data_IF_344607679235
#
_entry.id   IF_344607679235
#
_cell.length_a   1.000
_cell.length_b   1.000
_cell.length_c   1.000
_cell.angle_alpha   90.00
_cell.angle_beta   90.00
_cell.angle_gamma   90.00
#
_symmetry.space_group_name_H-M   'P 1'
#
loop_
_entity.id
_entity.type
_entity.pdbx_description
1 polymer ?
#
# COMPACT_ATOMS: atom_id res chain seq x y z
N UNK A 1 14.39 -10.90 21.19
CA UNK A 1 12.48 -10.50 21.36
C UNK A 1 12.40 -9.67 20.68
N UNK A 2 11.72 -9.75 19.14
CA UNK A 2 11.34 -8.21 18.62
C UNK A 2 10.40 -7.41 19.03
N UNK A 3 10.61 -6.82 19.87
CA UNK A 3 9.40 -5.68 20.54
C UNK A 3 8.85 -4.67 19.07
N UNK A 4 8.07 -4.92 18.64
CA UNK A 4 6.99 -3.76 17.60
C UNK A 4 6.41 -3.39 19.20
N UNK A 5 6.74 -1.73 19.07
CA UNK A 5 5.68 -0.91 19.81
C UNK A 5 4.54 -0.27 19.21
N UNK A 6 3.53 -0.65 19.50
CA UNK A 6 1.98 -0.13 19.26
C UNK A 6 1.72 0.56 19.65
N UNK A 7 1.92 1.80 18.49
CA UNK A 7 0.87 3.00 19.62
C UNK A 7 -0.16 3.29 18.81
N UNK A 8 -1.24 3.03 19.68
CA UNK A 8 -2.83 3.82 19.61
C UNK A 8 -3.16 5.05 19.30
N UNK A 9 -3.64 5.88 18.48
CA UNK A 9 -4.36 7.07 18.22
C UNK A 9 -5.62 6.69 18.45
N UNK A 10 -6.49 6.11 17.63
CA UNK A 10 -7.67 5.49 17.77
C UNK A 10 -8.47 4.33 18.51
N UNK A 11 -9.51 4.80 19.01
CA UNK A 11 -10.19 3.20 19.53
C UNK A 11 -10.70 2.69 18.40
N UNK A 12 -10.38 1.16 18.12
CA UNK A 12 -10.97 0.43 17.25
C UNK A 12 -11.69 -0.38 17.68
N UNK A 13 -12.88 -1.02 17.14
CA UNK A 13 -13.23 -2.07 17.33
C UNK A 13 -12.57 -3.73 17.14
N UNK A 14 -12.10 -4.28 18.21
CA UNK A 14 -10.83 -5.81 17.38
C UNK A 14 -12.11 -6.68 17.59
N UNK A 15 -12.64 -7.43 16.44
CA UNK A 15 -13.41 -8.40 16.30
C UNK A 15 -13.12 -9.12 15.11
N UNK A 16 -12.40 -8.39 13.85
CA UNK A 16 -11.55 -9.45 12.91
C UNK A 16 -10.40 -8.63 12.35
N UNK A 17 -9.26 -9.76 12.33
CA UNK A 17 -8.27 -9.37 11.17
C UNK A 17 -8.44 -9.10 10.02
N UNK A 18 -8.21 -8.21 9.04
CA UNK A 18 -8.48 -8.48 7.29
C UNK A 18 -7.10 -9.45 7.09
N UNK A 19 -6.14 -8.89 8.09
CA UNK A 19 -4.75 -9.80 7.68
C UNK A 19 -4.14 -9.37 9.08
N UNK A 20 -2.96 -10.89 9.27
CA UNK A 20 -2.20 -11.41 9.90
C UNK A 20 -1.20 -11.78 9.74
N UNK A 21 -0.12 -11.29 10.14
CA UNK A 21 1.92 -12.12 10.36
C UNK A 21 1.71 -12.76 11.75
N UNK A 22 2.18 -14.26 11.28
CA UNK A 22 2.11 -14.88 13.10
C UNK A 22 3.40 -15.70 12.31
N UNK A 23 4.73 -15.41 13.93
CA UNK A 23 5.62 -15.20 14.17
C UNK A 23 6.65 -15.96 12.59
N UNK A 24 6.70 -14.76 11.86
CA UNK A 24 7.05 -14.30 10.57
C UNK A 24 8.39 -14.03 10.82
N UNK A 25 9.00 -14.92 10.46
CA UNK A 25 10.93 -14.79 9.97
C UNK A 25 11.00 -15.13 8.73
N UNK A 26 11.87 -14.18 8.42
CA UNK A 26 12.28 -13.86 6.77
C UNK A 26 14.42 -13.35 7.23
N UNK A 27 15.07 -14.10 6.03
CA UNK A 27 16.54 -14.10 6.11
C UNK A 27 16.84 -14.04 4.63
N UNK A 28 17.96 -13.32 4.43
CA UNK A 28 18.40 -13.25 3.08
C UNK A 28 19.95 -13.61 3.07
N UNK A 29 20.30 -15.10 2.81
CA UNK A 29 21.16 -15.54 2.90
C UNK A 29 21.26 -15.74 4.77
N UNK A 30 22.44 -15.51 5.24
CA UNK A 30 22.57 -15.59 6.66
C UNK A 30 22.36 -14.29 7.40
N UNK A 31 21.87 -12.91 6.69
CA UNK A 31 21.28 -12.33 7.48
C UNK A 31 19.80 -12.24 7.63
N UNK A 32 19.52 -12.33 8.92
CA UNK A 32 18.01 -12.14 9.01
C UNK A 32 17.27 -10.77 9.30
N UNK A 33 16.21 -10.95 8.16
CA UNK A 33 15.47 -9.69 8.13
C UNK A 33 14.40 -9.36 9.13
N UNK A 34 14.12 -10.56 9.03
CA UNK A 34 12.96 -10.85 10.37
C UNK A 34 12.86 -11.39 11.09
N UNK A 35 12.21 -11.38 12.30
CA UNK A 35 12.77 -12.25 13.59
C UNK A 35 11.54 -12.05 13.91
N UNK A 36 10.44 -13.22 14.04
CA UNK A 36 9.57 -13.46 14.82
C UNK A 36 7.85 -12.69 15.20
N UNK A 37 7.87 -11.71 13.78
CA UNK A 37 6.58 -10.74 13.63
C UNK A 37 5.78 -11.26 13.50
N UNK A 38 5.29 -10.78 14.38
CA UNK A 38 3.57 -10.58 14.66
C UNK A 38 2.84 -9.30 14.48
N UNK A 39 2.07 -9.31 13.58
CA UNK A 39 0.91 -8.01 13.19
C UNK A 39 0.02 -8.22 12.60
N UNK A 40 -1.08 -7.67 13.10
CA UNK A 40 -2.56 -7.54 12.63
C UNK A 40 -2.98 -6.42 12.15
N UNK A 41 -3.39 -6.66 10.99
CA UNK A 41 -4.19 -5.37 10.20
C UNK A 41 -5.66 -5.39 10.49
N UNK A 42 -6.61 -4.32 10.78
CA UNK A 42 -7.90 -4.42 10.89
C UNK A 42 -8.83 -3.78 9.82
N UNK A 43 -10.15 -4.55 9.35
CA UNK A 43 -10.63 -3.45 8.34
C UNK A 43 -10.60 -1.87 8.82
N UNK A 44 -10.39 -1.28 7.44
CA UNK A 44 -10.93 0.37 7.54
C UNK A 44 -9.39 0.83 8.12
N UNK A 45 -8.59 0.21 8.80
CA UNK A 45 -7.80 1.29 9.22
C UNK A 45 -6.60 2.06 8.63
N UNK A 46 -6.12 3.23 9.06
CA UNK A 46 -4.94 3.41 8.45
C UNK A 46 -4.17 3.08 9.36
N UNK A 47 -2.70 1.92 8.85
CA UNK A 47 -1.46 1.74 9.91
C UNK A 47 -0.35 2.04 9.03
N UNK A 48 0.80 2.65 10.16
CA UNK A 48 1.42 3.04 9.92
C UNK A 48 2.59 2.35 10.22
N UNK A 49 3.70 2.02 9.38
CA UNK A 49 5.03 1.50 9.70
C UNK A 49 6.21 1.82 10.00
N UNK A 50 7.06 2.25 11.04
CA UNK A 50 7.95 3.02 11.06
C UNK A 50 9.37 2.39 11.81
N UNK A 51 10.47 3.21 10.76
CA UNK A 51 11.61 1.73 11.05
C UNK A 51 12.88 2.80 10.20
N UNK A 52 14.12 2.91 10.61
CA UNK A 52 15.07 3.00 9.66
C UNK A 52 15.10 2.09 8.49
N UNK A 53 15.90 2.57 7.39
CA UNK A 53 16.38 1.85 6.12
C UNK A 53 16.85 0.63 6.26
N UNK A 54 15.81 -0.23 5.52
CA UNK A 54 16.86 -1.40 4.98
C UNK A 54 15.98 -2.31 6.70
N UNK A 55 15.57 -2.06 7.79
CA UNK A 55 15.33 -3.07 8.75
C UNK A 55 14.24 -4.13 8.67
N UNK A 56 13.18 -3.76 7.60
CA UNK A 56 12.24 -4.95 6.68
C UNK A 56 11.34 -4.22 6.40
N UNK A 57 10.74 -3.20 6.67
CA UNK A 57 9.77 -2.62 6.08
C UNK A 57 9.32 -2.73 4.63
N UNK A 58 10.19 -2.87 3.68
CA UNK A 58 9.17 -3.25 2.65
C UNK A 58 9.67 -4.83 2.43
N UNK A 59 10.33 -5.29 2.93
CA UNK A 59 10.13 -6.93 2.69
C UNK A 59 8.63 -7.17 3.83
N UNK A 60 8.04 -6.89 4.94
CA UNK A 60 6.87 -7.03 4.98
C UNK A 60 6.04 -6.68 3.66
N UNK A 61 6.06 -5.58 3.00
CA UNK A 61 4.72 -5.68 2.09
C UNK A 61 5.19 -6.54 0.85
N UNK A 62 6.63 -7.01 0.82
CA UNK A 62 6.55 -8.13 -0.04
C UNK A 62 6.53 -9.10 0.11
N UNK A 63 6.42 -9.93 1.13
CA UNK A 63 5.51 -11.24 2.09
C UNK A 63 4.17 -11.27 1.82
N UNK A 64 3.91 -9.71 2.32
CA UNK A 64 2.33 -9.77 2.36
C UNK A 64 1.48 -9.94 0.82
N UNK A 65 2.54 -9.47 -0.42
CA UNK A 65 1.75 -9.52 -1.66
C UNK A 65 2.11 -10.62 -2.41
N UNK A 66 3.27 -11.43 -1.50
CA UNK A 66 3.12 -12.93 -1.93
C UNK A 66 4.74 -13.00 -3.29
N UNK A 67 5.39 -11.71 -3.82
CA UNK A 67 6.74 -12.01 -4.15
C UNK A 67 7.72 -12.43 -3.42
N UNK A 68 7.65 -12.51 -1.92
CA UNK A 68 9.04 -13.53 -1.59
C UNK A 68 8.27 -14.23 -0.50
N UNK A 69 8.64 -15.75 -0.07
CA UNK A 69 7.65 -16.72 0.64
C UNK A 69 8.89 -16.24 2.64
N UNK A 70 7.89 -16.12 3.43
CA UNK A 70 8.92 -16.24 4.71
C UNK A 70 9.27 -17.33 5.28
N UNK A 71 10.35 -17.63 5.23
CA UNK A 71 11.41 -18.89 6.22
C UNK A 71 10.70 -19.64 7.38
N UNK A 72 9.98 -18.92 7.90
CA UNK A 72 8.91 -19.92 8.94
C UNK A 72 7.24 -18.43 9.08
N UNK A 73 6.46 -19.20 9.78
CA UNK A 73 5.36 -18.54 10.43
C UNK A 73 4.44 -18.47 8.90
N UNK A 74 3.36 -17.84 9.47
CA UNK A 74 2.03 -17.96 8.62
C UNK A 74 1.26 -16.58 8.23
N UNK A 75 0.81 -15.98 6.64
CA UNK A 75 0.39 -14.79 6.91
C UNK A 75 -0.86 -15.51 6.31
N UNK A 76 -1.95 -14.45 7.05
CA UNK A 76 -3.20 -14.60 7.00
C UNK A 76 -4.20 -13.71 6.43
N UNK A 77 -4.91 -13.75 5.39
CA UNK A 77 -5.78 -13.02 4.53
C UNK A 77 -7.00 -13.58 4.56
N UNK A 78 -8.10 -12.57 5.69
CA UNK A 78 -9.21 -13.23 5.89
C UNK A 78 -9.47 -14.39 6.70
N UNK A 79 -8.48 -14.50 7.64
CA UNK A 79 -8.02 -16.36 7.91
C UNK A 79 -7.79 -17.58 7.10
N UNK A 80 -7.03 -16.84 5.93
CA UNK A 80 -6.95 -17.91 5.34
C UNK A 80 -5.48 -17.88 5.08
N UNK A 81 -4.93 -18.96 5.31
CA UNK A 81 -2.95 -19.16 5.14
C UNK A 81 -2.80 -19.32 3.47
N UNK A 82 -2.00 -17.98 3.12
CA UNK A 82 -1.54 -17.60 1.93
C UNK A 82 0.10 -17.39 1.48
N UNK A 83 1.13 -18.40 2.10
CA UNK A 83 2.18 -18.85 2.24
C UNK A 83 2.47 -18.77 0.86
N UNK A 84 1.20 -19.88 0.20
CA UNK A 84 1.72 -20.68 -0.87
C UNK A 84 1.16 -20.13 -2.10
N UNK A 85 0.38 -18.89 -2.09
CA UNK A 85 -0.52 -18.42 -3.35
C UNK A 85 0.58 -17.82 -3.58
N UNK A 86 0.77 -17.46 -4.91
CA UNK A 86 1.34 -16.70 -6.14
C UNK A 86 0.97 -15.15 -5.91
N UNK A 87 1.98 -14.58 -6.39
CA UNK A 87 1.22 -12.69 -6.16
C UNK A 87 0.14 -12.64 -7.42
N UNK A 88 0.00 -13.26 -8.28
CA UNK A 88 -1.08 -13.29 -9.06
C UNK A 88 -2.61 -13.56 -8.72
N UNK A 89 -2.70 -14.26 -8.40
CA UNK A 89 -3.47 -15.25 -7.34
C UNK A 89 -4.31 -14.45 -5.88
N UNK A 90 -3.20 -14.02 -5.18
CA UNK A 90 -3.09 -12.88 -3.81
C UNK A 90 -3.59 -11.90 -4.20
N UNK A 91 -3.03 -11.44 -4.64
CA UNK A 91 -3.42 -9.51 -4.88
C UNK A 91 -4.54 -9.87 -6.07
N UNK A 92 -5.22 -10.16 -6.50
CA UNK A 92 -6.57 -10.67 -7.19
C UNK A 92 -7.73 -10.93 -6.01
N UNK A 93 -7.16 -12.50 -5.64
CA UNK A 93 -8.47 -13.06 -4.55
C UNK A 93 -8.65 -12.11 -3.31
N UNK A 94 -7.36 -11.24 -3.02
CA UNK A 94 -7.67 -10.50 -1.64
C UNK A 94 -7.98 -8.78 -1.89
N UNK A 95 -8.06 -8.80 -3.13
CA UNK A 95 -8.13 -6.92 -3.89
C UNK A 95 -6.92 -6.44 -3.36
N UNK A 96 -5.69 -6.59 -3.38
CA UNK A 96 -4.51 -6.04 -2.39
C UNK A 96 -3.98 -4.79 -3.77
N UNK A 97 -4.00 -3.64 -3.13
CA UNK A 97 -3.27 -2.58 -4.12
C UNK A 97 -1.90 -1.87 -3.83
N UNK A 98 -0.92 -2.01 -4.80
CA UNK A 98 0.38 -1.70 -4.39
C UNK A 98 1.00 -0.69 -5.00
N UNK A 99 1.05 0.33 -3.92
CA UNK A 99 2.10 1.84 -4.44
C UNK A 99 3.15 1.85 -4.11
N UNK A 100 4.29 1.03 -4.98
CA UNK A 100 5.29 1.22 -4.45
C UNK A 100 6.65 2.70 -4.73
N UNK A 101 7.33 2.13 -3.76
CA UNK A 101 8.03 3.20 -3.56
C UNK A 101 8.81 3.80 -4.87
N UNK A 102 9.24 3.59 -6.34
CA UNK A 102 9.46 3.72 -7.52
C UNK A 102 8.70 3.17 -8.52
N UNK A 103 8.68 3.78 -9.50
CA UNK A 103 7.71 3.53 -10.76
C UNK A 103 6.20 3.01 -10.61
N UNK A 104 5.81 2.16 -10.45
CA UNK A 104 4.35 2.05 -10.66
C UNK A 104 3.39 2.65 -12.15
N UNK A 105 3.91 3.13 -13.11
CA UNK A 105 3.42 3.26 -14.23
C UNK A 105 4.74 3.02 -15.68
N UNK A 106 4.01 3.16 -16.51
CA UNK A 106 5.03 2.86 -17.67
C UNK A 106 5.33 4.47 -18.36
N UNK A 107 6.52 4.33 -18.10
CA UNK A 107 7.40 6.03 -18.47
C UNK A 107 7.01 7.34 -19.74
N UNK A 108 6.54 6.42 -20.92
CA UNK A 108 6.84 6.60 -21.97
C UNK A 108 5.66 6.71 -22.67
N UNK A 109 4.15 5.54 -22.03
CA UNK A 109 2.59 5.99 -22.01
C UNK A 109 2.24 7.53 -21.81
N UNK A 110 1.38 8.52 -21.71
CA UNK A 110 0.59 9.23 -21.65
C UNK A 110 -0.20 9.07 -20.43
N UNK A 111 -0.50 9.73 -19.56
CA UNK A 111 -1.71 9.40 -18.32
C UNK A 111 -2.43 8.63 -18.59
N UNK A 112 -3.55 8.88 -19.52
CA UNK A 112 -4.77 8.08 -19.88
C UNK A 112 -4.29 6.87 -20.39
N UNK A 113 -3.29 6.75 -21.27
CA UNK A 113 -2.65 5.35 -21.85
C UNK A 113 -2.36 4.32 -20.23
N UNK A 114 -1.58 5.04 -19.37
CA UNK A 114 -1.00 4.52 -18.41
C UNK A 114 -2.67 3.27 -17.67
N UNK A 115 -3.63 4.80 -17.57
CA UNK A 115 -5.04 4.12 -16.90
C UNK A 115 -5.64 3.05 -17.78
N UNK A 116 -5.64 3.11 -18.70
CA UNK A 116 -6.02 1.56 -20.02
C UNK A 116 -5.47 1.09 -19.94
N UNK A 117 -4.05 0.81 -19.69
CA UNK A 117 -3.16 -0.28 -19.94
C UNK A 117 -3.60 -1.18 -18.33
N UNK A 118 -3.76 -0.64 -17.35
CA UNK A 118 -3.60 -1.16 -15.98
C UNK A 118 -5.20 -1.51 -15.94
N UNK A 119 -6.69 -0.80 -16.53
CA UNK A 119 -7.74 -0.93 -16.03
C UNK A 119 -7.91 -2.32 -16.78
N UNK A 120 -7.51 -2.68 -18.01
CA UNK A 120 -7.84 -3.88 -19.09
C UNK A 120 -7.60 -5.04 -18.15
N UNK A 121 -6.42 -4.86 -17.93
CA UNK A 121 -5.55 -5.88 -17.01
C UNK A 121 -7.06 -6.18 -15.75
N UNK A 122 -7.00 -5.21 -15.48
CA UNK A 122 -7.96 -5.31 -13.76
C UNK A 122 -9.54 -5.43 -13.85
N UNK A 123 -10.01 -5.42 -15.09
CA UNK A 123 -11.58 -5.05 -15.19
C UNK A 123 -12.19 -5.39 -16.59
N UNK A 124 -12.59 -6.35 -16.71
CA UNK A 124 -12.99 -6.71 -17.67
C UNK A 124 -13.88 -6.30 -18.75
N UNK A 125 -14.94 -5.79 -17.69
CA UNK A 125 -16.03 -5.07 -18.35
C UNK A 125 -15.63 -3.47 -19.02
N UNK A 126 -15.97 -3.60 -20.47
CA UNK A 126 -15.11 -1.99 -20.63
C UNK A 126 -16.04 -1.34 -20.61
N UNK A 127 -17.26 -0.75 -20.12
CA UNK A 127 -18.13 0.36 -19.62
C UNK A 127 -17.42 0.47 -18.14
N UNK A 128 -17.49 -0.67 -17.32
CA UNK A 128 -16.89 -0.33 -15.88
C UNK A 128 -15.38 0.26 -16.27
N UNK A 129 -15.13 -0.19 -17.09
CA UNK A 129 -13.29 0.61 -17.01
C UNK A 129 -13.31 1.68 -17.10
N UNK A 130 -14.67 2.50 -18.48
CA UNK A 130 -14.73 3.87 -18.56
C UNK A 130 -14.89 4.66 -17.80
N UNK A 131 -16.02 4.11 -16.82
CA UNK A 131 -16.87 5.16 -15.58
C UNK A 131 -15.44 5.11 -14.18
N UNK A 132 -14.69 3.93 -14.43
CA UNK A 132 -13.95 4.06 -13.49
C UNK A 132 -12.62 4.98 -13.34
N UNK A 133 -11.89 4.83 -14.53
CA UNK A 133 -10.85 5.76 -15.17
C UNK A 133 -11.91 6.91 -14.89
N UNK A 134 -12.70 7.79 -15.26
CA UNK A 134 -13.32 8.72 -15.27
C UNK A 134 -13.42 9.06 -13.71
N UNK A 135 -14.05 8.53 -12.82
CA UNK A 135 -14.47 8.63 -11.35
C UNK A 135 -12.80 9.07 -11.04
N UNK A 136 -11.64 7.98 -11.09
CA UNK A 136 -10.34 8.10 -10.47
C UNK A 136 -9.57 9.68 -11.21
N UNK A 137 -9.82 9.76 -12.34
CA UNK A 137 -9.33 10.80 -13.20
C UNK A 137 -10.12 12.49 -12.40
N UNK A 138 -11.21 12.16 -12.47
CA UNK A 138 -11.70 13.47 -11.11
C UNK A 138 -11.61 13.49 -9.75
N UNK A 139 -11.59 12.18 -9.12
CA UNK A 139 -10.90 12.36 -7.73
C UNK A 139 -9.63 13.08 -7.59
N UNK A 140 -8.80 12.21 -8.54
CA UNK A 140 -7.37 12.73 -8.31
C UNK A 140 -7.04 14.13 -8.90
N UNK A 141 -7.86 14.78 -9.45
CA UNK A 141 -7.85 16.06 -10.56
C UNK A 141 -6.64 15.94 -11.42
N UNK A 142 -6.92 15.10 -12.01
CA UNK A 142 -6.01 14.64 -12.91
C UNK A 142 -5.96 15.08 -14.34
N UNK A 143 -7.38 15.74 -15.01
CA UNK A 143 -8.05 16.11 -16.50
C UNK A 143 -7.19 16.42 -17.17
N UNK A 144 -6.73 17.87 -16.34
CA UNK A 144 -5.53 18.52 -17.41
C UNK A 144 -4.15 18.00 -17.57
N UNK A 145 -4.04 16.47 -17.51
CA UNK A 145 -2.81 16.10 -17.13
C UNK A 145 -2.49 14.38 -18.75
N UNK A 146 -3.95 14.22 -18.97
CA UNK A 146 -4.38 12.92 -19.59
C UNK A 146 -3.12 13.01 -20.59
N UNK A 147 -3.21 13.77 -21.70
CA UNK A 147 -1.90 13.52 -22.78
C UNK A 147 -0.69 13.86 -22.70
N UNK A 148 -0.28 13.55 -21.18
CA UNK A 148 0.93 14.33 -20.58
C UNK A 148 1.98 12.83 -20.44
N UNK A 149 2.95 12.68 -21.19
CA UNK A 149 3.65 11.29 -20.52
C UNK A 149 4.19 11.43 -19.37
N UNK A 150 4.02 10.60 -18.81
CA UNK A 150 4.23 10.29 -17.02
C UNK A 150 5.09 10.29 -17.32
N UNK A 151 6.77 10.35 -17.89
CA UNK A 151 8.07 10.82 -17.17
C UNK A 151 8.34 12.24 -17.24
N UNK A 152 7.22 13.06 -18.04
CA UNK A 152 7.43 14.36 -17.70
C UNK A 152 6.12 14.99 -16.33
N UNK A 153 5.78 14.28 -15.47
CA UNK A 153 4.73 14.95 -14.71
C UNK A 153 5.48 15.02 -13.66
N UNK A 154 5.19 15.49 -12.57
CA UNK A 154 5.92 16.15 -11.53
C UNK A 154 5.74 14.94 -10.40
N UNK A 155 6.78 14.96 -9.32
CA UNK A 155 6.95 14.12 -7.90
C UNK A 155 5.55 13.73 -7.46
N UNK A 156 4.66 14.97 -7.33
CA UNK A 156 3.21 14.94 -6.52
C UNK A 156 2.41 14.24 -7.69
N UNK A 157 2.48 14.66 -8.85
CA UNK A 157 1.43 14.15 -9.90
C UNK A 157 1.63 12.75 -10.14
N UNK A 158 2.76 12.29 -10.48
CA UNK A 158 3.34 10.81 -10.30
C UNK A 158 3.03 9.99 -9.25
N UNK A 159 3.02 10.63 -7.86
CA UNK A 159 2.49 9.91 -7.05
C UNK A 159 0.89 9.58 -6.81
N UNK A 160 0.05 10.79 -7.39
CA UNK A 160 -1.30 10.22 -7.47
C UNK A 160 -1.54 9.64 -8.47
N UNK A 161 -0.99 9.73 -9.78
CA UNK A 161 -1.07 8.35 -10.73
C UNK A 161 -1.21 7.25 -10.20
N UNK A 162 -0.14 7.00 -9.67
CA UNK A 162 0.20 5.34 -9.05
C UNK A 162 -0.92 5.09 -7.85
N UNK A 163 -1.27 5.93 -7.23
CA UNK A 163 -2.16 5.72 -6.29
C UNK A 163 -3.35 5.60 -7.16
N UNK A 164 -3.79 6.34 -7.91
CA UNK A 164 -5.22 6.42 -8.90
C UNK A 164 -5.11 4.74 -9.56
N UNK A 165 -4.01 4.15 -9.78
CA UNK A 165 -4.15 2.89 -10.56
C UNK A 165 -4.03 1.60 -9.51
N UNK A 166 -3.09 1.85 -8.68
CA UNK A 166 -3.65 0.93 -7.94
C UNK A 166 -4.87 1.04 -7.10
N UNK A 167 -5.68 2.17 -7.70
CA UNK A 167 -7.11 1.94 -7.01
C UNK A 167 -8.05 1.79 -8.24
N UNK A 168 -7.72 1.33 -9.37
CA UNK A 168 -8.92 0.49 -10.36
C UNK A 168 -9.04 -1.03 -9.82
N UNK A 169 -8.43 -1.67 -9.04
CA UNK A 169 -9.07 -3.10 -8.97
C UNK A 169 -9.77 -3.00 -7.46
N UNK A 170 -10.37 -2.07 -7.24
CA UNK A 170 -11.30 -1.84 -6.00
C UNK A 170 -10.34 -2.13 -4.85
N UNK A 171 -9.01 -1.99 -4.39
CA UNK A 171 -8.35 -2.75 -3.18
C UNK A 171 -9.05 -2.99 -1.77
N UNK A 172 -9.06 -3.74 -1.07
CA UNK A 172 -9.39 -3.74 0.00
C UNK A 172 -8.37 -3.17 1.16
N UNK A 173 -7.30 -3.78 0.88
CA UNK A 173 -5.92 -3.30 1.22
C UNK A 173 -5.21 -2.34 0.12
N UNK A 174 -4.63 -1.47 0.68
CA UNK A 174 -3.94 -0.48 -0.13
C UNK A 174 -2.56 -0.41 0.43
N UNK A 175 -1.35 -0.79 0.20
CA UNK A 175 -0.18 -0.77 0.23
C UNK A 175 0.64 0.36 -0.09
N UNK A 176 1.18 1.49 1.17
CA UNK A 176 1.87 2.57 -0.06
C UNK A 176 3.30 2.41 0.84
N UNK A 177 4.36 2.31 -0.05
CA UNK A 177 5.79 2.21 0.64
C UNK A 177 6.67 3.32 -0.18
N UNK A 178 7.06 4.24 1.28
CA UNK A 178 7.80 5.34 1.29
C UNK A 178 6.90 6.43 0.29
N UNK A 179 5.82 6.56 0.47
CA UNK A 179 4.97 7.66 -0.91
C UNK A 179 4.93 8.92 -0.67
N UNK A 180 5.65 9.50 0.64
CA UNK A 180 6.09 10.79 0.71
C UNK A 180 7.43 10.98 0.38
N UNK A 181 8.14 10.32 0.08
CA UNK A 181 9.62 10.61 0.17
C UNK A 181 9.98 11.58 -1.40
N UNK A 182 11.39 12.09 -1.09
CA UNK A 182 11.60 13.05 -2.38
C UNK A 182 10.53 13.72 -2.72
N UNK A 183 9.16 14.29 -1.91
CA UNK A 183 8.28 15.39 -2.23
C UNK A 183 8.68 16.64 -1.50
N UNK A 184 8.22 17.63 -2.12
CA UNK A 184 7.54 18.62 -1.30
C UNK A 184 6.54 19.10 -0.58
N UNK A 185 6.43 19.98 -0.06
CA UNK A 185 5.97 19.88 1.51
C UNK A 185 4.19 20.10 1.14
N UNK A 186 4.17 20.59 -0.11
CA UNK A 186 2.59 20.89 -0.49
C UNK A 186 2.01 19.75 -0.90
N UNK A 187 2.85 19.04 -1.86
CA UNK A 187 2.33 17.42 -2.25
C UNK A 187 2.12 16.46 -1.22
N UNK A 188 2.79 16.55 -0.17
CA UNK A 188 3.02 16.02 0.94
C UNK A 188 1.10 16.10 1.99
N UNK A 189 1.12 17.09 1.78
CA UNK A 189 -0.28 17.88 2.29
C UNK A 189 -1.00 16.80 1.52
N UNK A 190 -1.29 17.48 0.18
CA UNK A 190 -2.12 17.17 -0.71
C UNK A 190 -2.17 15.41 -0.37
N UNK A 191 -1.36 14.66 -0.56
CA UNK A 191 -1.07 13.03 -0.11
C UNK A 191 -2.12 12.71 1.01
N UNK A 192 -1.94 13.42 1.84
CA UNK A 192 -2.40 13.03 3.26
C UNK A 192 -3.94 13.36 3.18
N UNK A 193 -4.49 13.94 2.26
CA UNK A 193 -5.89 14.31 2.13
C UNK A 193 -6.19 13.58 1.61
N UNK A 194 -5.81 13.34 0.52
CA UNK A 194 -6.26 12.13 -0.32
C UNK A 194 -5.82 10.61 0.58
N UNK A 195 -5.69 10.17 1.33
CA UNK A 195 -5.39 9.16 1.71
C UNK A 195 -6.77 9.01 3.04
N UNK A 196 -6.93 9.86 3.60
CA UNK A 196 -7.89 10.40 4.53
C UNK A 196 -9.64 10.06 3.91
N UNK A 197 -9.11 10.86 3.01
CA UNK A 197 -10.62 10.69 2.15
C UNK A 197 -10.93 9.43 1.71
N UNK A 198 -9.94 8.61 0.93
CA UNK A 198 -9.99 7.38 0.51
C UNK A 198 -10.61 6.35 1.57
N UNK A 199 -9.88 6.32 3.07
CA UNK A 199 -10.33 5.40 4.06
C UNK A 199 -11.64 5.93 4.71
N UNK A 200 -12.14 7.46 4.03
CA UNK A 200 -13.66 8.17 5.00
C UNK A 200 -14.46 7.79 3.73
N UNK A 201 -14.21 7.74 2.28
CA UNK A 201 -15.41 7.05 1.66
C UNK A 201 -15.44 5.97 1.63
N UNK A 202 -14.57 5.04 1.95
CA UNK A 202 -14.58 3.49 1.90
C UNK A 202 -14.02 3.02 3.12
N UNK A 203 -15.08 2.43 3.87
CA UNK A 203 -15.02 2.19 5.84
C UNK A 203 -14.11 1.00 5.37
N UNK A 204 -14.06 0.34 4.24
CA UNK A 204 -13.78 -1.38 4.43
C UNK A 204 -12.20 -1.48 3.78
N UNK A 205 -11.96 -0.51 2.87
CA UNK A 205 -10.42 0.09 2.46
C UNK A 205 -9.53 0.14 3.88
N UNK A 206 -8.59 -0.92 3.99
CA UNK A 206 -7.35 -1.13 4.91
C UNK A 206 -5.96 -0.14 4.42
N UNK A 207 -5.92 0.40 4.98
CA UNK A 207 -4.36 1.33 4.32
C UNK A 207 -3.12 1.22 4.88
N UNK A 208 -1.89 0.71 4.46
CA UNK A 208 -0.88 0.12 5.47
C UNK A 208 0.22 1.40 4.61
N UNK A 209 0.99 1.94 5.59
CA UNK A 209 2.10 2.62 4.58
C UNK A 209 3.59 2.95 5.80
N UNK A 210 4.25 2.36 4.74
CA UNK A 210 5.77 2.39 5.22
C UNK A 210 5.93 3.69 5.13
N UNK A 211 6.96 4.72 6.14
CA UNK A 211 7.49 5.28 5.78
C UNK A 211 8.76 6.20 7.06
N UNK A 212 9.74 6.82 6.82
CA UNK A 212 11.21 6.93 7.49
C UNK A 212 10.57 8.40 7.95
N UNK A 213 10.11 9.02 7.99
CA UNK A 213 9.51 10.33 8.39
C UNK A 213 8.07 10.21 8.94
N UNK A 214 8.56 10.34 10.57
CA UNK A 214 7.29 9.56 11.62
C UNK A 214 6.59 11.01 11.56
N UNK A 215 6.88 12.27 11.56
CA UNK A 215 6.14 13.09 11.94
C UNK A 215 4.78 13.36 10.49
N UNK A 216 5.15 13.36 9.85
CA UNK A 216 4.16 13.06 8.03
C UNK A 216 3.22 11.82 8.38
N UNK A 217 3.97 10.47 9.12
CA UNK A 217 3.18 9.96 8.93
C UNK A 217 1.97 9.64 10.28
N UNK A 218 2.52 9.72 11.38
CA UNK A 218 1.67 10.06 12.66
C UNK A 218 0.26 10.82 12.16
N UNK A 219 0.48 12.12 11.62
CA UNK A 219 -0.79 12.74 11.52
C UNK A 219 -1.86 11.93 10.57
N UNK A 220 -1.34 11.22 10.14
CA UNK A 220 -3.00 10.58 9.42
C UNK A 220 -3.43 9.20 9.92
N UNK A 221 -2.54 8.04 10.66
CA UNK A 221 -2.80 7.03 10.81
C UNK A 221 -3.17 7.06 11.90
N UNK A 222 -3.96 5.75 12.50
CA UNK A 222 -5.03 5.44 13.20
C UNK A 222 -4.34 4.65 13.91
N UNK A 223 -2.97 3.85 13.52
CA UNK A 223 -1.75 2.59 14.35
C UNK A 223 -0.75 3.24 14.31
N UNK A 224 0.23 3.31 14.72
CA UNK A 224 1.28 2.75 13.65
C UNK A 224 2.45 1.90 14.71
N UNK A 225 3.23 1.25 14.08
CA UNK A 225 4.22 -0.07 14.51
C UNK A 225 5.41 0.57 14.26
N UNK A 226 6.76 0.37 15.32
CA UNK A 226 8.05 1.12 14.97
C UNK A 226 8.88 -1.09 15.08
N UNK A 227 9.12 -0.85 13.54
CA UNK A 227 10.09 -1.99 13.64
C UNK A 227 11.75 -1.94 13.84
N UNK A 228 12.05 -2.71 14.67
CA UNK A 228 13.50 -2.04 14.92
C UNK A 228 14.71 -3.24 15.20
N UNK A 229 15.21 -3.01 13.86
CA UNK A 229 16.46 -4.30 14.07
C UNK A 229 16.57 -5.88 13.65
N UNK A 230 14.92 -5.89 13.01
CA UNK A 230 14.84 -7.12 12.41
C UNK A 230 13.98 -7.82 14.17
N UNK A 231 14.00 -7.16 15.29
CA UNK A 231 13.17 -7.25 16.36
C UNK A 231 11.91 -6.67 17.07
#
# INVERSE_FOLDING_TARGET
MSQIKAFRIKSFKKNVQICSFKNICLSYGERKILDNINLDIYPGEILGLLGPNGVGKSSLFNLLIGLVKPDSGHILINSINVNELPIYLRTRKFKIGYVPQYGGYFHDLTLIENFNAIAEIVIKDKNKRIAKIDELINKFQLNNLLNIKAKYLSGGQKRKLVISLALLGEPKILICDEIFAALDVLSIQMLKMILINLQKDNNDLSIIICEHQARELLAIVDRAMILSKGK
#
